data_IF_084987954849
#
_entry.id   IF_084987954849
#
_cell.length_a   1.000
_cell.length_b   1.000
_cell.length_c   1.000
_cell.angle_alpha   90.00
_cell.angle_beta   90.00
_cell.angle_gamma   90.00
#
_symmetry.space_group_name_H-M   'P 1'
#
loop_
_entity.id
_entity.type
_entity.pdbx_description
1 polymer ?
#
# COMPACT_ATOMS: atom_id res chain seq x y z
N UNK A 1 -47.95 -13.98 -21.46
CA UNK A 1 -46.84 -14.49 -21.34
C UNK A 1 -45.90 -13.76 -21.94
N UNK A 2 -45.72 -13.55 -23.23
CA UNK A 2 -44.98 -12.58 -24.00
C UNK A 2 -44.30 -11.40 -23.01
N UNK A 3 -45.41 -10.70 -23.01
CA UNK A 3 -44.46 -9.17 -22.08
C UNK A 3 -43.57 -9.37 -20.97
N UNK A 4 -44.02 -10.43 -20.44
CA UNK A 4 -43.02 -10.88 -19.01
C UNK A 4 -41.75 -11.39 -19.73
N UNK A 5 -41.68 -11.92 -20.60
CA UNK A 5 -40.13 -12.55 -21.33
C UNK A 5 -39.74 -11.59 -21.65
N UNK A 6 -40.39 -9.91 -22.82
CA UNK A 6 -39.66 -9.10 -23.56
C UNK A 6 -39.08 -8.22 -22.35
N UNK A 7 -39.77 -8.22 -20.94
CA UNK A 7 -39.55 -7.31 -19.77
C UNK A 7 -37.94 -7.91 -19.22
N UNK A 8 -37.67 -9.15 -19.50
CA UNK A 8 -36.87 -9.71 -18.69
C UNK A 8 -35.61 -10.25 -19.62
N UNK A 9 -35.96 -9.81 -21.07
CA UNK A 9 -34.69 -9.95 -21.61
C UNK A 9 -34.04 -8.73 -21.86
N UNK A 10 -34.98 -7.76 -21.38
CA UNK A 10 -34.71 -6.36 -21.79
C UNK A 10 -33.95 -6.27 -20.60
N UNK A 11 -34.21 -6.46 -19.52
CA UNK A 11 -33.30 -6.38 -17.82
C UNK A 11 -31.72 -7.24 -18.10
N UNK A 12 -31.63 -8.28 -18.63
CA UNK A 12 -30.53 -8.51 -18.71
C UNK A 12 -29.90 -8.00 -20.18
N UNK A 13 -30.14 -7.31 -21.20
CA UNK A 13 -29.52 -6.78 -21.73
C UNK A 13 -28.71 -5.38 -21.34
N UNK A 14 -29.67 -5.02 -20.19
CA UNK A 14 -29.26 -3.56 -19.75
C UNK A 14 -28.24 -4.35 -18.81
N UNK A 15 -28.63 -4.96 -17.91
CA UNK A 15 -27.11 -5.82 -16.73
C UNK A 15 -25.97 -5.82 -17.84
N UNK A 16 -26.24 -6.57 -18.94
CA UNK A 16 -25.11 -6.81 -19.64
C UNK A 16 -24.35 -6.02 -20.35
N UNK A 17 -24.49 -5.07 -20.59
CA UNK A 17 -24.82 -3.57 -20.70
C UNK A 17 -23.57 -2.61 -19.58
N UNK A 18 -24.47 -2.83 -18.67
CA UNK A 18 -23.93 -1.96 -17.13
C UNK A 18 -22.68 -2.93 -16.84
N UNK A 19 -22.25 -3.89 -16.93
CA UNK A 19 -21.08 -5.06 -16.63
C UNK A 19 -20.07 -4.84 -17.64
N UNK A 20 -20.54 -4.48 -19.20
CA UNK A 20 -19.42 -4.29 -19.87
C UNK A 20 -18.85 -2.96 -19.87
N UNK A 21 -18.86 -1.60 -19.92
CA UNK A 21 -18.95 -0.63 -19.25
C UNK A 21 -17.85 -0.89 -18.27
N UNK A 22 -18.00 -1.39 -16.91
CA UNK A 22 -17.26 -1.57 -15.98
C UNK A 22 -16.03 -2.50 -16.47
N UNK A 23 -16.28 -4.30 -17.10
CA UNK A 23 -15.48 -4.59 -17.29
C UNK A 23 -14.45 -3.75 -18.36
N UNK A 24 -14.63 -3.11 -19.36
CA UNK A 24 -13.95 -2.21 -20.37
C UNK A 24 -13.06 -0.78 -19.53
N UNK A 25 -13.96 -0.40 -18.26
CA UNK A 25 -13.06 0.46 -17.38
C UNK A 25 -12.00 -0.02 -16.68
N UNK A 26 -12.53 -1.12 -16.29
CA UNK A 26 -11.02 -1.74 -15.43
C UNK A 26 -9.78 -1.80 -16.41
N UNK A 27 -9.76 -2.87 -17.50
CA UNK A 27 -8.87 -3.29 -19.07
C UNK A 27 -8.66 -1.92 -18.87
N UNK A 28 -9.04 -0.58 -19.27
CA UNK A 28 -8.36 0.58 -19.73
C UNK A 28 -7.60 1.47 -18.97
N UNK A 29 -7.71 1.14 -17.44
CA UNK A 29 -7.22 1.80 -16.40
C UNK A 29 -7.37 1.22 -15.25
N UNK A 30 -6.33 0.05 -14.56
CA UNK A 30 -6.93 -1.06 -13.56
C UNK A 30 -6.86 -0.15 -12.52
N UNK A 31 -5.42 0.58 -12.16
CA UNK A 31 -5.30 1.87 -10.78
C UNK A 31 -6.24 3.00 -10.88
N UNK A 32 -6.78 3.52 -11.91
CA UNK A 32 -7.61 4.82 -11.98
C UNK A 32 -9.19 4.12 -11.36
N UNK A 33 -9.44 3.42 -11.69
CA UNK A 33 -10.52 2.31 -11.41
C UNK A 33 -10.99 1.92 -10.15
N UNK A 34 -9.96 1.01 -9.62
CA UNK A 34 -9.62 0.65 -8.31
C UNK A 34 -9.53 1.49 -7.18
N UNK A 35 -9.07 2.89 -7.54
CA UNK A 35 -8.91 3.86 -6.78
C UNK A 35 -10.04 4.59 -7.02
N UNK A 36 -11.06 5.14 -7.61
CA UNK A 36 -11.96 4.92 -7.24
C UNK A 36 -13.20 4.68 -6.87
N UNK A 37 -13.09 3.50 -7.58
CA UNK A 37 -14.01 2.56 -7.01
C UNK A 37 -14.09 1.58 -5.09
N UNK A 38 -12.90 2.00 -4.44
CA UNK A 38 -12.53 1.24 -3.54
C UNK A 38 -13.03 2.25 -2.53
N UNK A 39 -12.96 3.57 -2.84
CA UNK A 39 -13.28 4.83 -2.07
C UNK A 39 -12.32 4.79 -1.27
N UNK A 40 -10.87 4.90 -1.87
CA UNK A 40 -9.60 4.93 -1.20
C UNK A 40 -9.83 6.23 -1.57
N UNK A 41 -9.49 7.12 0.18
CA UNK A 41 -8.53 8.70 0.00
C UNK A 41 -7.33 8.20 -0.56
N UNK A 42 -6.81 9.42 -1.33
CA UNK A 42 -5.06 9.20 -1.41
C UNK A 42 -4.45 9.19 -0.19
N UNK A 43 -4.71 8.91 0.84
CA UNK A 43 -4.17 8.31 1.95
C UNK A 43 -2.66 7.58 1.69
N UNK A 44 -2.47 6.65 0.90
CA UNK A 44 -1.19 6.49 0.12
C UNK A 44 0.00 7.53 0.20
N UNK A 45 0.03 9.25 0.36
CA UNK A 45 0.66 9.73 -0.06
C UNK A 45 2.04 9.68 1.28
N UNK A 46 1.02 10.18 2.61
CA UNK A 46 1.83 10.79 3.75
C UNK A 46 2.59 9.71 4.15
N UNK A 47 1.38 8.35 4.40
CA UNK A 47 2.15 6.87 5.22
C UNK A 47 3.04 5.94 4.46
N UNK A 48 3.04 5.86 3.58
CA UNK A 48 3.87 5.26 2.63
C UNK A 48 4.98 5.76 2.23
N UNK A 49 5.30 7.27 2.24
CA UNK A 49 6.52 8.36 2.16
C UNK A 49 6.90 7.86 3.54
N UNK A 50 6.44 8.05 5.17
CA UNK A 50 6.87 7.83 5.93
C UNK A 50 7.54 6.52 6.41
N UNK A 51 6.86 4.80 5.97
CA UNK A 51 7.15 4.01 5.81
C UNK A 51 8.27 3.73 5.04
N UNK A 52 8.35 4.54 4.03
CA UNK A 52 9.96 4.12 3.17
C UNK A 52 10.92 4.96 3.63
N UNK A 53 10.92 6.29 4.43
CA UNK A 53 11.69 6.94 5.35
C UNK A 53 12.33 5.78 6.54
N UNK A 54 11.36 5.43 6.66
CA UNK A 54 11.68 4.95 8.00
C UNK A 54 12.30 3.31 7.90
N UNK A 55 11.83 2.70 6.62
CA UNK A 55 12.48 1.31 6.42
C UNK A 55 13.91 2.07 5.59
N UNK A 56 14.42 2.80 5.08
CA UNK A 56 15.64 3.49 4.51
C UNK A 56 16.53 3.71 5.64
N UNK A 57 16.00 4.02 7.12
CA UNK A 57 16.52 4.39 7.98
C UNK A 57 17.25 3.28 8.51
N UNK A 58 16.32 2.17 8.99
CA UNK A 58 16.46 1.38 9.44
C UNK A 58 17.36 0.24 8.45
N UNK A 59 17.62 0.22 7.56
CA UNK A 59 18.61 -0.30 6.33
C UNK A 59 20.14 0.23 6.73
N UNK A 60 19.69 1.61 6.92
CA UNK A 60 21.29 2.39 7.06
C UNK A 60 21.76 2.25 8.20
N UNK A 61 20.90 1.68 9.88
CA UNK A 61 21.71 1.05 10.54
C UNK A 61 21.91 0.36 10.79
N UNK A 62 21.48 -1.10 9.76
CA UNK A 62 22.13 -2.40 9.69
C UNK A 62 23.52 -2.25 9.19
N UNK A 63 23.58 -1.58 7.91
CA UNK A 63 24.95 -1.49 7.40
C UNK A 63 25.87 -1.00 8.19
N UNK A 64 25.68 0.51 8.78
CA UNK A 64 26.20 0.55 9.59
C UNK A 64 26.98 0.02 11.08
N UNK A 65 25.95 -1.14 11.48
CA UNK A 65 26.60 -2.41 12.40
C UNK A 65 27.31 -3.28 11.57
N UNK A 66 27.26 -3.36 10.71
CA UNK A 66 28.45 -4.47 10.02
C UNK A 66 29.22 -4.08 9.82
N UNK A 67 28.98 -2.62 9.45
CA UNK A 67 30.66 -1.95 9.44
C UNK A 67 31.29 -1.45 10.32
N UNK A 68 30.57 -1.23 11.77
CA UNK A 68 31.31 -1.49 12.99
C UNK A 68 31.81 -2.64 13.11
N UNK A 69 31.17 -3.84 12.99
CA UNK A 69 31.50 -5.29 13.50
C UNK A 69 32.64 -5.62 12.51
N UNK A 70 32.89 -5.34 11.28
CA UNK A 70 33.76 -5.32 10.77
C UNK A 70 35.26 -4.74 11.54
N UNK A 71 34.88 -3.55 11.52
CA UNK A 71 36.23 -2.74 11.94
C UNK A 71 36.18 -3.00 13.88
N UNK A 72 35.85 -4.13 14.01
CA UNK A 72 35.77 -4.17 15.78
C UNK A 72 35.66 -2.60 16.42
N UNK A 73 34.77 -1.89 15.98
CA UNK A 73 34.59 -0.58 16.44
C UNK A 73 33.13 -1.02 17.51
N UNK A 74 33.45 -0.59 18.55
CA UNK A 74 32.67 -1.54 20.09
C UNK A 74 31.51 -0.36 20.12
N UNK A 75 31.81 0.95 20.28
CA UNK A 75 31.23 2.09 20.28
C UNK A 75 30.01 2.44 19.07
N UNK A 76 31.02 2.43 17.62
CA UNK A 76 29.76 2.09 16.83
C UNK A 76 29.13 1.28 16.57
N UNK A 77 29.14 0.11 17.31
CA UNK A 77 28.13 -0.91 17.52
C UNK A 77 27.56 -0.48 18.65
N UNK A 78 27.38 0.46 19.30
CA UNK A 78 26.44 0.79 20.54
C UNK A 78 25.19 1.43 19.54
N UNK A 79 25.64 2.60 18.82
CA UNK A 79 24.98 3.68 17.88
C UNK A 79 24.45 2.74 17.09
N UNK A 80 24.79 2.07 16.49
CA UNK A 80 24.37 1.41 15.31
C UNK A 80 22.63 0.55 15.68
N UNK A 81 22.97 0.08 17.29
CA UNK A 81 21.85 -1.11 17.54
C UNK A 81 20.88 0.77 18.54
N UNK A 82 21.34 1.65 18.65
CA UNK A 82 20.31 2.90 19.38
C UNK A 82 19.72 3.29 18.24
N UNK A 83 20.24 3.54 16.99
CA UNK A 83 19.54 3.91 15.49
C UNK A 83 18.06 2.48 14.85
N UNK A 84 18.95 1.41 14.98
CA UNK A 84 18.16 0.45 14.99
C UNK A 84 16.92 0.22 15.82
N UNK A 85 16.75 0.84 17.34
CA UNK A 85 16.13 0.83 17.99
C UNK A 85 14.93 2.07 17.50
N UNK A 86 15.70 3.01 17.09
CA UNK A 86 14.58 4.09 16.38
C UNK A 86 13.68 3.77 15.67
N UNK A 87 15.08 3.51 14.86
CA UNK A 87 13.79 2.90 13.68
C UNK A 87 13.02 1.93 13.28
N UNK A 88 12.63 0.85 14.50
CA UNK A 88 11.84 -0.16 14.87
C UNK A 88 10.85 1.09 15.54
N UNK A 89 11.01 1.65 16.28
CA UNK A 89 9.87 2.18 17.15
C UNK A 89 9.38 3.07 16.03
N UNK A 90 10.34 3.94 14.86
CA UNK A 90 9.41 4.44 13.77
C UNK A 90 8.27 4.09 13.32
N UNK A 91 8.91 2.85 12.47
CA UNK A 91 8.04 1.53 11.85
C UNK A 91 6.99 0.73 12.81
N UNK A 92 7.16 0.88 14.03
CA UNK A 92 5.92 -0.12 14.71
C UNK A 92 5.28 0.91 15.53
N UNK A 93 5.74 2.00 15.60
CA UNK A 93 4.90 3.49 16.87
C UNK A 93 3.68 3.57 16.54
N UNK A 94 3.22 3.54 14.76
CA UNK A 94 2.21 4.09 14.38
C UNK A 94 1.40 3.20 14.68
N UNK A 95 1.53 1.98 14.74
CA UNK A 95 0.65 0.97 15.04
C UNK A 95 -0.49 1.30 16.08
N UNK A 96 -0.01 1.86 17.41
CA UNK A 96 -0.95 2.25 18.49
C UNK A 96 -1.00 3.64 18.26
N UNK A 97 -1.37 4.36 16.58
CA UNK A 97 -1.90 5.56 16.50
C UNK A 97 -2.89 5.86 15.78
N UNK A 98 -3.87 4.53 15.66
CA UNK A 98 -4.87 4.36 14.59
C UNK A 98 -5.96 3.33 15.32
#
# INVERSE_FOLDING_TARGET
MGSCVDAVVVALFVLLLTLLVLVWSIWKSPEAFWSGALGGPAVSSAWAAHLRSARIHFMDSIWLREEAYVNLDGEGLDLADEFLRDALHRLGGLAGAW
#
